data_IF_585265980316
#
_entry.id   IF_585265980316
#
_cell.length_a   1.000
_cell.length_b   1.000
_cell.length_c   1.000
_cell.angle_alpha   90.00
_cell.angle_beta   90.00
_cell.angle_gamma   90.00
#
_symmetry.space_group_name_H-M   'P 1'
#
loop_
_entity.id
_entity.type
_entity.pdbx_description
1 polymer ?
#
# COMPACT_ATOMS: atom_id res chain seq x y z
N UNK A 1 -24.99 -4.36 14.97
CA UNK A 1 -23.99 -5.24 14.64
C UNK A 1 -24.50 -6.47 14.40
N UNK A 2 -24.28 -7.00 15.78
CA UNK A 2 -24.85 -9.00 16.05
C UNK A 2 -26.00 -9.42 14.94
N UNK A 3 -26.76 -8.70 14.41
CA UNK A 3 -27.87 -9.19 13.18
C UNK A 3 -26.87 -8.87 11.97
N UNK A 4 -26.48 -8.05 11.56
CA UNK A 4 -25.70 -7.90 10.66
C UNK A 4 -24.29 -9.06 9.88
N UNK A 5 -23.84 -9.23 11.56
CA UNK A 5 -22.38 -10.05 11.31
C UNK A 5 -23.09 -11.31 11.02
N UNK A 6 -24.49 -11.51 12.02
CA UNK A 6 -25.15 -13.18 11.72
C UNK A 6 -25.33 -12.88 10.24
N UNK A 7 -26.31 -12.25 9.79
CA UNK A 7 -26.32 -12.03 8.44
C UNK A 7 -25.35 -11.69 6.66
N UNK A 8 -24.43 -11.60 7.29
CA UNK A 8 -23.07 -11.94 6.60
C UNK A 8 -22.63 -12.71 6.30
N UNK A 9 -22.22 -13.19 7.68
CA UNK A 9 -21.82 -15.18 8.12
C UNK A 9 -23.31 -15.93 7.15
N UNK A 10 -23.90 -15.56 7.37
CA UNK A 10 -25.21 -16.60 6.42
C UNK A 10 -24.98 -16.26 4.79
N UNK A 11 -24.22 -15.59 4.12
CA UNK A 11 -24.04 -15.12 2.96
C UNK A 11 -22.42 -15.71 2.49
N UNK A 12 -22.40 -15.69 3.57
CA UNK A 12 -20.93 -16.38 3.24
C UNK A 12 -19.55 -15.60 2.84
N UNK A 13 -19.98 -14.59 3.59
CA UNK A 13 -19.01 -13.09 3.37
C UNK A 13 -17.64 -13.59 4.09
N UNK A 14 -16.53 -13.39 3.88
CA UNK A 14 -14.97 -13.62 4.30
C UNK A 14 -14.36 -12.54 4.69
N UNK A 15 -14.94 -10.83 4.44
CA UNK A 15 -14.44 -10.29 4.62
C UNK A 15 -14.75 -9.12 4.33
N UNK A 16 -14.93 -8.65 5.95
CA UNK A 16 -15.48 -6.97 6.35
C UNK A 16 -14.62 -5.57 5.82
N UNK A 17 -14.95 -5.37 5.47
CA UNK A 17 -14.54 -3.40 5.26
C UNK A 17 -15.93 -2.52 6.47
N UNK A 18 -15.22 -2.50 7.46
CA UNK A 18 -16.05 -1.54 8.29
C UNK A 18 -15.84 0.00 8.67
N UNK A 19 -16.65 0.50 7.72
CA UNK A 19 -16.25 2.31 7.72
C UNK A 19 -16.74 2.65 8.52
N UNK A 20 -16.16 4.01 8.70
CA UNK A 20 -16.49 5.02 10.19
C UNK A 20 -17.53 5.85 9.75
N UNK A 21 -18.05 6.15 8.70
CA UNK A 21 -19.06 6.32 8.05
C UNK A 21 -19.25 7.86 9.44
N UNK A 22 -21.32 8.23 9.25
CA UNK A 22 -21.34 9.56 10.29
C UNK A 22 -20.94 8.95 11.63
N UNK A 23 -20.23 8.04 11.89
CA UNK A 23 -19.69 7.91 13.41
C UNK A 23 -19.39 9.01 14.14
N UNK A 24 -18.17 10.07 13.66
CA UNK A 24 -17.98 11.05 14.15
C UNK A 24 -18.78 11.86 14.41
N UNK A 25 -19.50 12.76 13.53
CA UNK A 25 -20.62 13.96 13.56
C UNK A 25 -21.74 13.03 14.66
N UNK A 26 -21.97 11.94 14.43
CA UNK A 26 -23.26 11.47 15.17
C UNK A 26 -23.22 10.64 16.65
N UNK A 27 -21.87 10.57 16.92
CA UNK A 27 -21.95 9.83 18.10
C UNK A 27 -20.50 10.74 18.32
N UNK A 28 -19.31 10.63 18.43
CA UNK A 28 -17.98 11.63 18.86
C UNK A 28 -18.49 13.20 19.22
N UNK A 29 -18.81 13.50 18.81
CA UNK A 29 -19.08 15.13 18.45
C UNK A 29 -20.19 15.07 19.75
N UNK A 30 -21.11 14.11 19.87
CA UNK A 30 -22.25 14.56 20.47
C UNK A 30 -22.02 14.26 22.27
N UNK A 31 -21.37 13.06 21.96
CA UNK A 31 -20.98 12.48 22.96
C UNK A 31 -19.65 12.70 23.97
N UNK A 32 -18.56 13.58 23.53
CA UNK A 32 -17.20 14.22 23.51
C UNK A 32 -16.91 14.98 22.71
N UNK A 33 -17.65 16.07 23.02
CA UNK A 33 -17.03 17.42 21.83
C UNK A 33 -15.84 17.82 21.92
N UNK A 34 -15.10 17.79 23.49
CA UNK A 34 -14.04 18.47 23.50
C UNK A 34 -13.16 17.71 23.98
N UNK A 35 -13.27 16.15 24.01
CA UNK A 35 -12.22 15.41 25.09
C UNK A 35 -11.99 13.98 23.85
N UNK A 36 -10.68 14.37 23.24
CA UNK A 36 -10.30 13.85 22.36
C UNK A 36 -10.01 12.33 23.09
N UNK A 37 -9.37 11.79 24.49
CA UNK A 37 -9.46 10.53 24.83
C UNK A 37 -10.63 9.85 25.18
N UNK A 38 -11.94 10.97 25.35
CA UNK A 38 -13.31 9.66 25.46
C UNK A 38 -13.37 9.24 23.94
N UNK A 39 -12.97 10.60 23.28
CA UNK A 39 -13.76 10.08 21.18
C UNK A 39 -13.05 8.79 20.67
N UNK A 40 -11.65 8.87 21.37
CA UNK A 40 -10.57 7.83 21.03
C UNK A 40 -11.52 6.35 21.46
N UNK A 41 -11.60 6.74 23.00
CA UNK A 41 -12.34 5.38 23.78
C UNK A 41 -13.84 5.01 23.03
N UNK A 42 -14.68 5.97 22.28
CA UNK A 42 -16.01 5.44 21.48
C UNK A 42 -15.64 4.79 20.50
N UNK A 43 -14.43 5.30 19.62
CA UNK A 43 -14.06 5.06 18.10
C UNK A 43 -13.87 3.52 18.67
N UNK A 44 -12.58 2.70 19.45
CA UNK A 44 -12.32 2.18 19.53
C UNK A 44 -13.08 0.98 20.12
N UNK A 45 -14.35 1.23 21.24
CA UNK A 45 -15.86 0.11 21.10
C UNK A 45 -15.79 0.27 20.49
N UNK A 46 -16.33 1.32 19.25
CA UNK A 46 -17.32 0.69 18.05
C UNK A 46 -16.67 -0.15 17.06
N UNK A 47 -15.28 -0.22 17.00
CA UNK A 47 -15.03 -1.26 15.92
C UNK A 47 -14.39 -2.57 17.37
N UNK A 48 -14.48 -2.81 18.39
CA UNK A 48 -14.49 -4.18 19.29
C UNK A 48 -15.63 -4.51 19.10
N UNK A 49 -17.12 -3.70 19.25
CA UNK A 49 -18.29 -3.95 19.20
C UNK A 49 -18.55 -5.20 18.28
N UNK A 50 -18.05 -4.20 16.51
CA UNK A 50 -18.02 -5.10 15.66
C UNK A 50 -17.32 -6.25 15.72
N UNK A 51 -16.61 -6.52 16.16
CA UNK A 51 -15.18 -7.81 16.13
C UNK A 51 -15.91 -8.85 16.96
N UNK A 52 -16.20 -8.39 18.29
CA UNK A 52 -17.36 -9.15 19.27
C UNK A 52 -18.51 -10.06 18.15
N UNK A 53 -19.36 -9.15 17.19
CA UNK A 53 -20.18 -9.67 16.94
C UNK A 53 -19.72 -10.82 15.57
N UNK A 54 -18.88 -10.46 15.02
CA UNK A 54 -18.43 -11.07 13.73
C UNK A 54 -17.91 -12.59 14.52
N UNK A 55 -16.89 -12.28 15.69
CA UNK A 55 -16.38 -13.95 15.98
C UNK A 55 -17.76 -14.77 16.52
N UNK A 56 -18.82 -14.09 17.17
CA UNK A 56 -19.89 -14.73 17.49
C UNK A 56 -20.39 -15.75 16.41
N UNK A 57 -20.42 -15.37 15.51
CA UNK A 57 -21.03 -16.07 14.31
C UNK A 57 -20.37 -17.60 13.88
N UNK A 58 -19.32 -17.88 14.33
CA UNK A 58 -18.23 -18.75 14.17
C UNK A 58 -17.51 -18.42 12.73
N UNK A 59 -17.66 -17.70 11.90
CA UNK A 59 -17.23 -18.07 10.70
C UNK A 59 -16.05 -17.25 10.79
N UNK A 60 -15.06 -17.56 9.98
CA UNK A 60 -13.44 -16.67 9.94
C UNK A 60 -14.15 -15.71 9.13
N UNK A 61 -13.83 -14.11 9.27
CA UNK A 61 -14.35 -12.93 8.45
C UNK A 61 -12.90 -12.29 8.64
N UNK A 62 -12.27 -12.29 7.56
CA UNK A 62 -11.20 -10.76 7.82
C UNK A 62 -11.89 -9.46 8.15
N UNK A 63 -10.95 -8.80 8.79
CA UNK A 63 -11.99 -7.39 9.39
C UNK A 63 -10.72 -6.65 8.93
N UNK A 64 -11.30 -5.91 8.53
CA UNK A 64 -10.70 -4.33 7.98
C UNK A 64 -11.39 -3.51 8.40
N UNK A 65 -10.55 -2.35 9.16
CA UNK A 65 -10.74 -1.35 9.71
C UNK A 65 -10.68 -0.36 8.58
N UNK A 66 -11.86 0.77 8.29
CA UNK A 66 -11.85 1.57 7.71
C UNK A 66 -11.88 3.16 8.35
N UNK A 67 -11.33 4.13 8.75
CA UNK A 67 -11.29 4.84 9.62
C UNK A 67 -10.15 6.12 9.56
N UNK A 68 -9.52 5.42 8.02
CA UNK A 68 -8.97 6.67 7.95
C UNK A 68 -7.62 7.17 8.62
N UNK A 69 -6.48 6.24 8.71
CA UNK A 69 -5.59 6.69 9.82
C UNK A 69 -5.80 7.37 11.40
N UNK A 70 -6.69 7.37 11.43
CA UNK A 70 -7.39 8.78 12.72
C UNK A 70 -6.75 7.54 14.06
N UNK A 71 -6.34 8.66 15.28
CA UNK A 71 -5.67 8.69 16.07
C UNK A 71 -4.53 6.88 16.53
N UNK A 72 -4.00 6.98 15.08
CA UNK A 72 -2.60 5.85 15.15
C UNK A 72 -3.18 4.78 15.22
N UNK A 73 -4.04 4.73 14.13
CA UNK A 73 -4.87 3.02 14.34
C UNK A 73 -4.28 1.92 14.06
N UNK A 74 -3.43 1.68 13.84
CA UNK A 74 -1.92 0.70 13.83
C UNK A 74 -1.52 0.78 15.21
N UNK A 75 -1.50 1.72 15.90
CA UNK A 75 -1.45 1.04 17.33
C UNK A 75 -2.19 0.49 18.04
N UNK A 76 -3.51 0.40 17.87
CA UNK A 76 -4.68 -0.01 18.68
C UNK A 76 -5.71 -1.18 17.86
N UNK A 77 -5.42 -0.90 16.62
CA UNK A 77 -6.18 -2.00 15.69
C UNK A 77 -6.42 -3.41 15.73
N UNK A 78 -4.82 -4.05 15.92
CA UNK A 78 -4.68 -5.17 16.50
C UNK A 78 -5.52 -5.44 17.81
N UNK A 79 -6.26 -4.58 18.58
CA UNK A 79 -6.56 -5.13 19.92
C UNK A 79 -7.88 -5.68 19.81
N UNK A 80 -8.57 -4.63 18.87
CA UNK A 80 -10.33 -4.81 18.79
C UNK A 80 -10.02 -5.89 17.69
N UNK A 81 -8.92 -6.95 16.87
CA UNK A 81 -9.35 -8.09 16.47
C UNK A 81 -9.44 -8.26 14.97
N UNK A 82 -8.34 -6.50 14.07
CA UNK A 82 -8.33 -5.93 13.04
C UNK A 82 -7.48 -7.46 12.20
N UNK A 83 -8.05 -7.13 11.56
CA UNK A 83 -6.68 -8.38 10.05
C UNK A 83 -5.90 -6.73 9.61
N UNK A 84 -6.55 -6.03 9.17
CA UNK A 84 -6.07 -5.18 8.12
C UNK A 84 -6.62 -3.57 8.79
N UNK A 85 -6.18 -2.30 8.74
CA UNK A 85 -6.59 -1.16 8.92
C UNK A 85 -6.32 -0.21 7.19
N UNK A 86 -6.95 1.12 7.53
CA UNK A 86 -6.60 2.19 6.52
C UNK A 86 -5.72 3.35 7.35
N UNK A 87 -4.73 3.57 6.72
CA UNK A 87 -3.84 4.47 7.53
C UNK A 87 -3.70 6.10 7.51
N UNK A 88 -4.32 6.17 6.38
CA UNK A 88 -4.85 7.37 5.26
C UNK A 88 -6.28 7.78 4.57
N UNK A 89 -6.03 8.56 4.28
CA UNK A 89 -8.00 9.35 3.74
C UNK A 89 -7.73 8.43 2.12
N UNK A 90 -8.90 8.52 1.17
CA UNK A 90 -9.29 7.74 0.32
C UNK A 90 -8.24 8.37 -0.62
N UNK A 91 -7.99 7.40 -1.53
CA UNK A 91 -7.07 7.59 -2.62
C UNK A 91 -7.64 8.10 -3.84
N UNK A 92 -6.45 8.86 -4.81
CA UNK A 92 -7.31 9.27 -5.98
C UNK A 92 -6.59 8.71 -7.06
N UNK A 93 -7.55 8.78 -8.53
CA UNK A 93 -6.69 8.32 -9.71
C UNK A 93 -5.36 8.98 -10.09
N UNK A 94 -4.68 9.74 -9.54
CA UNK A 94 -3.72 10.85 -9.80
C UNK A 94 -2.59 10.86 -8.88
N UNK A 95 -1.11 10.89 -9.60
CA UNK A 95 -0.02 11.01 -8.61
C UNK A 95 0.40 11.24 -7.84
N UNK A 96 0.11 12.82 -7.74
CA UNK A 96 0.37 13.54 -6.22
C UNK A 96 -0.81 12.88 -4.90
N UNK A 97 -1.86 12.37 -4.93
CA UNK A 97 -2.64 11.12 -4.25
C UNK A 97 -1.62 10.04 -3.80
N UNK A 98 -1.51 8.97 -4.73
CA UNK A 98 -0.54 8.06 -4.72
C UNK A 98 0.66 8.50 -4.11
N UNK A 99 1.72 9.08 -4.20
CA UNK A 99 3.25 9.49 -3.95
C UNK A 99 2.93 10.31 -2.43
N UNK A 100 1.60 10.86 -1.69
CA UNK A 100 1.56 11.37 -0.57
C UNK A 100 1.09 10.35 0.30
N UNK A 101 0.43 9.11 -0.38
CA UNK A 101 -0.25 7.97 0.72
C UNK A 101 1.26 6.98 0.86
N UNK A 102 1.99 7.10 -0.36
CA UNK A 102 2.98 6.23 -0.02
C UNK A 102 3.93 7.03 0.92
N UNK A 103 4.28 8.19 0.92
CA UNK A 103 5.19 8.67 1.91
C UNK A 103 4.57 8.71 3.30
N UNK A 104 2.66 8.81 3.35
CA UNK A 104 2.95 8.81 5.35
C UNK A 104 2.76 7.13 5.33
N UNK A 105 2.95 5.81 4.00
CA UNK A 105 3.27 4.80 4.76
C UNK A 105 4.46 4.59 5.54
N UNK A 106 5.32 5.72 5.08
CA UNK A 106 7.02 5.84 5.84
C UNK A 106 7.05 5.74 7.46
N UNK A 107 7.36 4.79 8.04
CA UNK A 107 7.45 4.31 9.48
C UNK A 107 6.57 3.44 9.90
N UNK A 108 5.47 2.49 8.89
CA UNK A 108 4.65 2.20 9.42
C UNK A 108 4.90 0.71 9.17
N UNK A 109 5.91 0.28 8.89
CA UNK A 109 6.59 -1.12 8.58
C UNK A 109 6.48 -2.27 9.70
N UNK A 110 6.70 -1.25 11.07
CA UNK A 110 7.40 -2.12 12.66
C UNK A 110 5.70 -1.90 13.02
N UNK A 111 4.59 -1.74 12.21
CA UNK A 111 3.14 -2.29 12.48
C UNK A 111 2.46 -3.07 11.86
N UNK A 112 3.19 -3.35 10.64
CA UNK A 112 2.62 -4.74 9.76
C UNK A 112 3.17 -5.75 9.72
N UNK A 113 2.26 -6.70 9.69
CA UNK A 113 2.66 -8.30 9.71
C UNK A 113 1.96 -9.05 9.65
N UNK A 114 2.65 -11.08 9.15
CA UNK A 114 1.17 -11.55 9.55
C UNK A 114 -0.08 -11.74 10.15
N UNK A 115 -0.95 -11.29 9.53
CA UNK A 115 -2.25 -11.24 10.56
C UNK A 115 -2.81 -9.80 10.60
N UNK A 116 -2.01 -8.86 10.24
CA UNK A 116 -1.52 -7.42 10.66
C UNK A 116 -1.34 -6.74 9.67
N UNK A 117 -2.41 -5.39 8.73
CA UNK A 117 -1.79 -4.95 7.68
C UNK A 117 -1.95 -4.19 7.32
N UNK A 118 -1.24 -2.91 7.30
CA UNK A 118 -1.62 -1.47 7.02
C UNK A 118 -2.21 -1.60 5.61
N UNK A 119 -2.85 -0.72 5.15
CA UNK A 119 -3.76 -0.50 4.43
C UNK A 119 -3.48 0.70 3.93
N UNK A 120 -3.01 1.33 2.58
CA UNK A 120 -2.85 2.59 2.05
C UNK A 120 -3.99 2.77 0.98
N UNK A 121 -4.90 1.81 1.08
CA UNK A 121 -5.63 1.87 0.31
C UNK A 121 -6.19 1.21 -1.08
N UNK A 122 -6.95 0.68 -1.66
CA UNK A 122 -7.17 -0.03 -2.79
C UNK A 122 -5.93 0.83 -4.03
N UNK A 123 -6.17 -0.48 -5.04
CA UNK A 123 -5.46 0.27 -6.46
C UNK A 123 -6.64 0.89 -7.41
N UNK A 124 -5.76 2.04 -7.98
CA UNK A 124 -6.25 2.90 -8.77
C UNK A 124 -5.69 2.54 -9.96
N UNK A 125 -4.78 1.40 -10.36
CA UNK A 125 -4.11 1.55 -12.00
C UNK A 125 -5.87 1.22 -12.91
N UNK A 126 -5.04 2.02 -14.15
CA UNK A 126 -5.48 2.04 -15.20
C UNK A 126 -7.25 2.74 -15.09
N UNK A 127 -7.15 3.69 -13.18
CA UNK A 127 -8.19 4.88 -13.49
C UNK A 127 -8.15 6.25 -13.90
N UNK A 128 -8.98 7.09 -13.56
CA UNK A 128 -8.57 8.55 -14.33
C UNK A 128 -9.78 8.85 -15.45
N UNK A 129 -9.55 10.09 -15.40
CA UNK A 129 -10.42 10.69 -16.84
C UNK A 129 -9.34 10.99 -18.01
N UNK A 130 -10.08 10.93 -19.13
CA UNK A 130 -9.07 11.53 -20.58
C UNK A 130 -8.65 12.66 -20.18
N UNK A 131 -7.11 12.53 -21.01
CA UNK A 131 -6.85 14.17 -20.77
C UNK A 131 -7.62 15.02 -22.11
N UNK A 132 -8.12 16.07 -21.55
CA UNK A 132 -9.01 17.25 -22.11
C UNK A 132 -10.08 17.02 -21.83
N UNK A 133 -11.22 15.95 -20.61
CA UNK A 133 -11.88 16.05 -20.15
C UNK A 133 -12.20 17.24 -19.16
N UNK A 134 -13.08 18.02 -19.24
CA UNK A 134 -13.71 19.29 -17.73
C UNK A 134 -13.57 19.08 -16.44
N UNK A 135 -12.93 17.68 -16.00
CA UNK A 135 -12.95 17.76 -15.01
C UNK A 135 -11.33 17.20 -14.32
N UNK A 136 -10.42 18.00 -14.17
CA UNK A 136 -9.10 18.32 -13.53
C UNK A 136 -8.19 16.70 -12.95
N UNK A 137 -8.78 15.54 -13.40
CA UNK A 137 -8.74 14.40 -13.12
C UNK A 137 -7.69 13.90 -14.53
N UNK A 138 -7.00 13.52 -14.04
CA UNK A 138 -5.61 13.29 -15.12
C UNK A 138 -5.69 11.52 -15.00
N UNK A 139 -5.53 10.81 -16.16
CA UNK A 139 -5.42 9.39 -16.15
C UNK A 139 -3.74 9.17 -15.26
N UNK A 140 -3.76 8.29 -14.76
CA UNK A 140 -2.37 7.90 -14.13
C UNK A 140 -1.53 7.26 -15.69
N UNK A 141 -0.45 7.69 -15.60
CA UNK A 141 0.33 7.57 -16.67
C UNK A 141 0.50 5.70 -16.41
N UNK A 142 1.35 4.87 -17.80
CA UNK A 142 1.67 3.40 -17.51
C UNK A 142 2.51 3.81 -16.34
N UNK A 143 3.45 4.43 -16.34
CA UNK A 143 5.04 4.79 -15.29
C UNK A 143 4.63 4.70 -13.98
N UNK A 144 2.72 5.69 -13.51
CA UNK A 144 2.63 5.89 -12.39
C UNK A 144 1.68 4.64 -11.88
N UNK A 145 1.09 3.82 -12.87
CA UNK A 145 0.58 2.54 -12.71
C UNK A 145 1.65 1.78 -12.52
N UNK A 146 2.25 1.90 -12.60
CA UNK A 146 3.21 0.41 -12.52
C UNK A 146 4.22 0.62 -11.29
N UNK A 147 4.47 2.08 -11.04
CA UNK A 147 4.91 2.67 -9.63
C UNK A 147 3.72 2.48 -8.50
N UNK A 148 2.67 2.60 -8.75
CA UNK A 148 1.50 2.52 -7.72
C UNK A 148 1.35 1.04 -7.73
N UNK A 149 1.33 -0.38 -8.40
CA UNK A 149 1.34 -1.43 -8.28
C UNK A 149 2.24 -2.07 -7.18
N UNK A 150 3.37 -1.69 -7.84
CA UNK A 150 5.02 -1.46 -7.16
C UNK A 150 5.21 -1.58 -5.62
N UNK A 151 4.77 -0.33 -5.55
CA UNK A 151 4.74 0.39 -4.21
C UNK A 151 3.92 -0.59 -3.23
N UNK A 152 2.27 -0.64 -3.52
CA UNK A 152 1.61 -1.40 -2.82
C UNK A 152 2.11 -2.60 -2.86
N UNK A 153 2.85 -3.75 -3.66
CA UNK A 153 3.50 -4.81 -3.32
C UNK A 153 4.10 -4.55 -2.19
N UNK A 154 5.48 -3.59 -2.43
CA UNK A 154 6.27 -3.68 -1.71
C UNK A 154 5.60 -2.90 -0.31
N UNK A 155 4.84 -2.79 0.22
CA UNK A 155 4.01 -2.49 1.15
C UNK A 155 3.42 -3.07 2.04
N UNK A 156 3.17 -4.89 1.01
CA UNK A 156 2.66 -5.78 1.76
C UNK A 156 1.12 -5.27 1.40
N UNK A 157 0.81 -3.98 0.87
CA UNK A 157 -0.73 -3.76 0.99
C UNK A 157 -1.96 -4.70 0.55
N UNK A 158 -3.16 -4.37 1.07
CA UNK A 158 -4.18 -5.33 -0.01
C UNK A 158 -4.22 -5.12 -1.61
N UNK A 159 -3.93 -5.88 -2.18
CA UNK A 159 -3.98 -5.76 -3.76
C UNK A 159 -5.63 -5.71 -4.34
N UNK A 160 -6.39 -4.54 -3.73
CA UNK A 160 -7.77 -4.87 -4.16
C UNK A 160 -7.76 -3.72 -5.44
N UNK A 161 -8.45 -4.24 -6.52
CA UNK A 161 -8.14 -3.42 -8.19
C UNK A 161 -9.54 -2.52 -7.85
N UNK A 162 -9.34 -1.61 -7.78
CA UNK A 162 -10.81 -0.69 -7.79
C UNK A 162 -11.09 0.05 -9.29
N UNK A 163 -10.32 -1.06 -10.34
CA UNK A 163 -10.89 -0.06 -12.18
C UNK A 163 -11.98 -1.17 -12.10
N UNK A 164 -12.25 -0.37 -13.20
CA UNK A 164 -13.45 -0.85 -14.25
C UNK A 164 -12.71 -2.15 -15.12
N UNK A 165 -13.03 -3.22 -14.02
CA UNK A 165 -12.43 -4.92 -14.84
C UNK A 165 -12.89 -5.19 -16.10
N UNK A 166 -14.22 -5.43 -16.75
CA UNK A 166 -14.88 -5.66 -17.72
C UNK A 166 -14.40 -4.62 -18.66
N UNK A 167 -13.53 -3.25 -18.56
CA UNK A 167 -13.34 -2.47 -19.64
C UNK A 167 -11.81 -1.97 -19.66
N UNK A 168 -11.30 -3.05 -18.84
CA UNK A 168 -9.65 -2.91 -18.50
C UNK A 168 -8.48 -3.12 -19.72
N UNK A 169 -7.76 -2.30 -20.05
CA UNK A 169 -7.02 -2.30 -21.04
C UNK A 169 -5.80 -3.57 -21.15
N UNK A 170 -5.46 -4.17 -22.26
CA UNK A 170 -4.21 -5.32 -22.11
C UNK A 170 -3.35 -4.64 -21.14
N UNK A 171 -2.70 -3.37 -20.80
CA UNK A 171 -1.56 -3.05 -20.50
C UNK A 171 -2.28 -2.70 -19.01
N UNK A 172 -3.14 -2.50 -18.44
CA UNK A 172 -3.83 -2.47 -17.37
C UNK A 172 -3.65 -3.98 -16.97
N UNK A 173 -4.21 -4.47 -17.29
CA UNK A 173 -4.19 -6.13 -17.13
C UNK A 173 -2.87 -6.31 -16.98
N UNK A 174 -1.63 -6.80 -17.82
CA UNK A 174 -0.45 -6.75 -17.84
C UNK A 174 0.23 -6.42 -16.27
N UNK A 175 -0.54 -4.96 -16.13
CA UNK A 175 0.27 -4.20 -14.96
C UNK A 175 -0.10 -5.58 -13.75
N UNK A 176 -1.55 -5.44 -13.99
CA UNK A 176 -2.63 -6.38 -12.63
C UNK A 176 -2.09 -8.04 -12.35
N UNK A 177 -1.81 -8.27 -13.00
CA UNK A 177 -1.22 -9.70 -13.51
C UNK A 177 0.46 -10.08 -13.32
N UNK A 178 1.02 -9.03 -13.31
CA UNK A 178 2.59 -9.42 -13.31
C UNK A 178 2.91 -10.51 -12.21
N UNK A 179 3.12 -11.53 -12.18
CA UNK A 179 3.54 -12.62 -11.80
C UNK A 179 5.05 -12.37 -10.67
N UNK A 180 5.90 -11.24 -10.68
CA UNK A 180 7.19 -11.21 -10.43
C UNK A 180 6.71 -10.05 -9.61
N UNK A 181 5.88 -9.60 -9.39
CA UNK A 181 5.89 -8.35 -8.62
C UNK A 181 4.50 -8.65 -7.75
N UNK A 182 3.72 -9.44 -8.08
CA UNK A 182 2.60 -10.21 -6.86
C UNK A 182 3.33 -11.48 -5.88
N UNK A 183 4.57 -11.82 -6.20
CA UNK A 183 5.13 -12.49 -5.34
C UNK A 183 6.23 -11.74 -4.56
N UNK A 184 6.83 -10.10 -4.69
CA UNK A 184 6.68 -9.67 -4.14
C UNK A 184 6.01 -9.26 -2.58
N UNK A 185 4.42 -9.36 -3.18
CA UNK A 185 3.48 -8.88 -2.18
C UNK A 185 3.36 -9.97 -1.57
N UNK A 186 3.21 -11.29 -1.76
CA UNK A 186 3.33 -12.68 -1.45
C UNK A 186 4.18 -13.00 -0.69
N UNK A 187 5.24 -12.39 -0.51
CA UNK A 187 6.05 -13.29 0.48
C UNK A 187 6.28 -13.55 1.78
N UNK A 188 5.92 -14.36 2.28
CA UNK A 188 5.38 -15.25 3.07
C UNK A 188 6.35 -14.95 4.43
N UNK A 189 7.27 -14.08 4.66
CA UNK A 189 7.79 -13.20 6.09
C UNK A 189 6.60 -11.75 6.46
N UNK A 190 6.02 -11.52 4.88
CA UNK A 190 4.77 -10.44 5.30
C UNK A 190 5.43 -9.08 5.92
N UNK A 191 6.72 -9.14 5.87
CA UNK A 191 7.71 -7.85 6.05
C UNK A 191 7.12 -6.43 4.97
N UNK A 192 6.94 -5.19 5.33
CA UNK A 192 6.36 -4.33 4.96
C UNK A 192 7.63 -3.55 4.26
N UNK A 193 8.03 -2.83 3.54
CA UNK A 193 8.94 -2.06 2.65
C UNK A 193 9.13 -0.65 3.92
N UNK A 194 10.31 -0.45 3.86
CA UNK A 194 11.31 0.62 4.24
C UNK A 194 11.70 1.88 3.27
N UNK A 195 11.11 2.90 3.55
CA UNK A 195 12.14 4.02 2.72
C UNK A 195 13.58 4.07 3.27
N UNK A 196 14.09 3.51 2.40
CA UNK A 196 15.59 3.53 2.87
C UNK A 196 16.43 5.00 2.98
N UNK A 197 16.22 5.87 1.95
CA UNK A 197 16.82 7.33 1.57
C UNK A 197 16.17 7.73 0.35
N UNK A 198 16.21 9.30 0.48
CA UNK A 198 15.93 9.69 -0.88
C UNK A 198 17.26 10.83 -1.19
N UNK A 199 17.17 11.10 -2.66
CA UNK A 199 18.34 11.69 -3.46
C UNK A 199 17.81 12.91 -4.63
N UNK A 200 17.68 14.12 -3.74
CA UNK A 200 17.19 14.69 -4.80
C UNK A 200 15.53 14.41 -4.92
N UNK A 201 15.10 14.06 -6.16
CA UNK A 201 13.77 13.66 -6.38
C UNK A 201 13.39 12.00 -6.61
N UNK A 202 14.66 11.89 -6.29
CA UNK A 202 14.31 9.95 -6.02
C UNK A 202 14.47 9.51 -5.08
N UNK A 203 13.78 8.26 -4.85
CA UNK A 203 13.59 7.59 -3.19
C UNK A 203 13.44 6.25 -3.97
N UNK A 204 14.38 5.64 -2.78
CA UNK A 204 14.75 5.01 -2.60
C UNK A 204 14.01 3.43 -1.44
N UNK A 205 13.54 2.67 -1.95
CA UNK A 205 12.68 1.77 -0.92
C UNK A 205 12.94 0.36 -0.88
N UNK A 206 13.25 -0.37 0.73
CA UNK A 206 13.67 -1.86 0.51
C UNK A 206 13.19 -2.43 0.98
N UNK A 207 12.90 -4.19 1.20
CA UNK A 207 11.72 -4.61 1.37
C UNK A 207 12.54 -6.47 1.93
N UNK A 208 12.77 -6.92 2.78
CA UNK A 208 13.43 -8.05 3.26
C UNK A 208 12.32 -8.64 2.99
N UNK A 209 12.34 -9.97 2.08
CA UNK A 209 11.92 -11.36 1.78
C UNK A 209 12.94 -12.34 1.88
N UNK A 210 11.94 -13.62 1.91
CA UNK A 210 12.11 -14.59 2.84
C UNK A 210 13.13 -15.47 1.92
N UNK A 211 14.12 -15.86 2.41
CA UNK A 211 15.02 -16.78 1.96
C UNK A 211 16.46 -16.09 2.03
N UNK A 212 16.16 -14.98 2.53
CA UNK A 212 17.58 -13.70 2.34
C UNK A 212 17.42 -13.36 1.40
N UNK A 213 16.47 -13.08 0.80
CA UNK A 213 16.31 -12.18 -0.74
C UNK A 213 15.65 -11.22 -0.26
N UNK A 214 16.11 -9.60 -1.06
CA UNK A 214 15.88 -8.40 -0.74
C UNK A 214 14.91 -7.92 -2.07
N UNK A 215 13.94 -7.16 -2.17
CA UNK A 215 13.33 -6.12 -3.38
C UNK A 215 14.35 -4.50 -2.78
N UNK A 216 14.06 -4.03 -3.87
CA UNK A 216 14.84 -2.40 -4.17
C UNK A 216 14.15 -1.94 -4.74
N UNK A 217 13.50 -1.20 -4.78
CA UNK A 217 12.47 -0.19 -5.77
C UNK A 217 13.03 1.21 -5.72
N UNK A 218 13.33 1.77 -6.70
CA UNK A 218 14.07 3.40 -6.95
C UNK A 218 12.92 3.98 -7.79
N UNK A 219 12.25 5.20 -7.49
CA UNK A 219 11.43 5.85 -7.70
C UNK A 219 11.79 7.48 -8.09
N UNK A 220 11.50 7.53 -9.45
CA UNK A 220 11.45 9.06 -9.62
C UNK A 220 10.51 9.48 -9.13
N UNK A 221 10.19 10.49 -8.05
CA UNK A 221 9.32 10.87 -7.46
C UNK A 221 8.91 12.64 -7.57
N UNK A 222 9.82 13.15 -8.79
CA UNK A 222 9.79 14.50 -9.36
C UNK A 222 8.54 15.11 -9.65
N UNK A 223 8.52 16.31 -9.75
CA UNK A 223 6.90 17.32 -9.72
C UNK A 223 6.72 17.38 -10.86
N UNK A 224 7.25 17.22 -11.90
CA UNK A 224 7.32 17.10 -13.39
C UNK A 224 7.19 15.96 -14.12
N UNK A 225 6.12 15.43 -14.81
CA UNK A 225 6.20 14.50 -15.62
C UNK A 225 7.40 14.00 -16.65
N UNK A 226 7.20 15.29 -16.91
CA UNK A 226 8.51 15.29 -18.68
C UNK A 226 9.72 14.92 -17.76
N UNK A 227 10.29 15.41 -16.75
CA UNK A 227 11.80 15.64 -16.79
C UNK A 227 12.51 14.25 -15.69
N UNK A 228 13.40 13.35 -16.12
CA UNK A 228 14.45 12.90 -15.73
C UNK A 228 15.33 13.37 -14.80
N UNK A 229 15.38 12.75 -13.27
CA UNK A 229 16.61 12.66 -12.32
C UNK A 229 17.94 12.23 -12.58
N UNK A 230 18.70 12.55 -12.50
CA UNK A 230 20.13 12.02 -12.49
C UNK A 230 20.18 10.78 -11.15
N UNK A 231 20.19 10.12 -11.16
CA UNK A 231 20.60 9.51 -9.85
C UNK A 231 21.66 8.49 -9.74
N UNK A 232 22.57 8.67 -8.52
CA UNK A 232 23.38 7.16 -9.01
C UNK A 232 23.17 6.33 -7.13
N UNK A 233 22.41 5.22 -7.86
CA UNK A 233 22.09 4.07 -6.74
C UNK A 233 23.62 4.22 -5.57
N UNK A 234 23.21 4.23 -4.16
CA UNK A 234 24.03 4.01 -3.30
C UNK A 234 23.95 2.29 -2.76
N UNK A 235 24.36 1.36 -2.61
CA UNK A 235 24.46 -0.32 -2.13
C UNK A 235 24.83 0.12 -0.64
N UNK A 236 26.04 0.99 -0.74
CA UNK A 236 26.37 1.12 0.64
C UNK A 236 25.32 1.92 1.34
N UNK A 237 24.83 2.76 1.36
CA UNK A 237 23.26 3.26 2.32
C UNK A 237 22.47 1.92 2.45
N UNK A 238 22.64 1.26 1.34
CA UNK A 238 21.58 -0.20 1.70
C UNK A 238 22.07 -0.89 2.41
N UNK A 239 22.96 -1.00 3.13
CA UNK A 239 24.50 -1.84 3.83
C UNK A 239 24.45 -3.18 3.23
N UNK A 240 24.55 -3.29 1.65
CA UNK A 240 24.94 -3.79 0.48
C UNK A 240 25.85 -3.73 0.18
N UNK A 241 27.25 -4.45 -0.11
CA UNK A 241 28.89 -4.68 -0.23
C UNK A 241 28.73 -5.38 -1.15
N UNK A 242 29.75 -4.85 -2.66
CA UNK A 242 29.62 -5.46 -3.79
C UNK A 242 29.06 -5.27 -4.68
N UNK A 243 28.80 -5.74 -5.83
CA UNK A 243 27.85 -6.16 -6.74
C UNK A 243 26.84 -7.37 -6.72
N UNK A 244 25.47 -6.52 -6.85
CA UNK A 244 24.40 -7.11 -6.64
C UNK A 244 23.56 -7.80 -7.68
N UNK A 245 23.45 -9.25 -8.11
CA UNK A 245 23.07 -9.89 -9.19
C UNK A 245 21.21 -9.90 -8.75
N UNK A 246 20.53 -9.52 -9.52
CA UNK A 246 19.02 -9.41 -9.23
C UNK A 246 18.25 -9.50 -10.47
N UNK A 247 17.00 -9.49 -10.35
CA UNK A 247 15.86 -9.47 -11.77
C UNK A 247 15.18 -8.05 -11.77
N UNK A 248 15.46 -7.83 -12.55
CA UNK A 248 14.47 -6.18 -12.81
C UNK A 248 13.11 -7.00 -13.30
N UNK A 249 12.13 -6.67 -12.34
CA UNK A 249 10.65 -7.29 -13.09
C UNK A 249 8.98 -6.36 -13.50
N UNK A 250 10.13 -5.76 -13.58
CA UNK A 250 9.23 -5.06 -15.02
C UNK A 250 9.53 -5.71 -16.43
N UNK A 251 10.63 -5.52 -16.81
CA UNK A 251 11.75 -6.06 -17.89
C UNK A 251 11.96 -7.62 -18.52
N UNK A 252 11.92 -8.13 -16.63
CA UNK A 252 12.51 -9.52 -16.68
C UNK A 252 13.77 -9.79 -16.81
N UNK A 253 14.57 -8.84 -16.64
CA UNK A 253 16.09 -9.20 -17.37
C UNK A 253 16.82 -9.10 -15.63
N UNK A 254 17.91 -9.71 -16.01
CA UNK A 254 18.96 -9.99 -15.34
C UNK A 254 19.73 -8.35 -15.37
N UNK A 255 19.86 -7.57 -14.24
CA UNK A 255 20.41 -6.55 -13.74
C UNK A 255 22.07 -7.17 -12.84
N UNK A 256 22.74 -6.55 -12.70
CA UNK A 256 24.00 -6.06 -11.71
C UNK A 256 23.84 -4.60 -11.23
N UNK A 257 23.61 -4.35 -10.53
CA UNK A 257 23.48 -3.30 -9.73
C UNK A 257 24.77 -3.11 -8.86
N UNK A 258 25.44 -1.66 -8.76
CA UNK A 258 26.81 -2.01 -8.06
C UNK A 258 26.67 -0.41 -7.81
N UNK A 259 27.89 -0.16 -6.91
CA UNK A 259 27.78 1.09 -5.67
C UNK A 259 27.95 1.96 -6.72
N UNK A 260 27.52 3.25 -6.53
CA UNK A 260 27.41 4.35 -7.35
C UNK A 260 26.97 4.28 -8.91
N UNK A 261 26.45 3.04 -9.18
CA UNK A 261 25.89 2.45 -10.44
C UNK A 261 24.81 4.29 -10.81
N UNK A 262 24.45 4.46 -12.10
CA UNK A 262 23.43 5.35 -12.37
C UNK A 262 22.54 4.76 -12.75
N UNK A 263 21.66 5.11 -12.55
CA UNK A 263 20.43 4.29 -12.80
C UNK A 263 19.21 5.74 -13.52
N UNK A 264 18.65 5.12 -14.82
CA UNK A 264 17.88 6.44 -15.89
C UNK A 264 16.34 5.67 -15.51
N UNK A 265 15.75 6.40 -15.36
CA UNK A 265 14.01 6.01 -15.12
C UNK A 265 13.30 7.32 -15.29
N UNK A 266 12.11 6.98 -16.33
CA UNK A 266 11.66 8.19 -16.64
C UNK A 266 10.45 9.12 -15.20
N UNK A 267 10.14 10.26 -15.40
CA UNK A 267 9.49 10.61 -14.14
C UNK A 267 7.93 9.56 -13.75
N UNK A 268 8.15 9.61 -13.00
CA UNK A 268 7.04 8.83 -12.21
C UNK A 268 7.19 7.21 -12.63
N UNK A 269 8.24 7.39 -12.97
CA UNK A 269 8.52 5.72 -13.13
C UNK A 269 9.22 4.82 -12.26
N UNK A 270 9.37 3.50 -11.85
CA UNK A 270 9.91 2.93 -11.27
C UNK A 270 11.26 1.77 -11.64
N UNK A 271 12.08 1.69 -11.11
CA UNK A 271 12.87 0.34 -11.21
C UNK A 271 12.42 -0.42 -10.00
N UNK A 272 12.27 -1.41 -10.13
CA UNK A 272 12.31 -2.70 -9.15
C UNK A 272 12.68 -3.91 -9.32
N UNK A 273 13.83 -4.01 -8.81
CA UNK A 273 14.75 -5.14 -8.25
C UNK A 273 14.68 -5.97 -7.02
N UNK A 274 14.42 -7.29 -7.89
CA UNK A 274 14.59 -8.89 -6.52
C UNK A 274 15.86 -9.07 -6.51
N UNK A 275 16.61 -9.10 -5.56
CA UNK A 275 17.96 -9.64 -5.41
C UNK A 275 17.77 -11.20 -4.43
N UNK A 276 18.32 -11.89 -4.84
CA UNK A 276 18.30 -13.27 -4.70
C UNK A 276 19.49 -13.28 -2.84
N UNK A 277 19.04 -14.42 -2.31
CA UNK A 277 20.07 -14.42 -1.10
C UNK A 277 21.40 -14.72 -1.54
N UNK A 278 22.19 -13.67 -0.68
CA UNK A 278 23.70 -14.26 -1.14
C UNK A 278 23.85 -16.04 -0.68
N UNK A 279 24.93 -16.46 -1.67
CA UNK A 279 24.84 -17.53 -1.45
C UNK A 279 26.01 -17.57 -0.59
#
# INVERSE_FOLDING_TARGET
ELQDAQLYASWGIDYLKYDLCSFIPAVMMKQAPDDKAAQMRLMIASYEKMDKALKSTGRPIVYSLCQYGWDAVWEWGPSVGANLWRTTGDIQPNWQSIYSILNEQAGLAKYAGPGHWNDPDMLEVGNGQPEGSDHHIRYLTPAEDRTHFSMWAMLAAPLLAGNDLPNMTPEVREILTNRDVIAIDQDRLGHEATHAYSDGEVDVWTRHLSGGAMAIAVIDAGSDRYSTHPFHLSLTKLGLHGPQKGKDLWTGKEITLTDNMPIEIASHDILLVRIPSPK
#
